data_IF_814165397197
#
_entry.id   IF_814165397197
#
_cell.length_a   1.000
_cell.length_b   1.000
_cell.length_c   1.000
_cell.angle_alpha   90.00
_cell.angle_beta   90.00
_cell.angle_gamma   90.00
#
_symmetry.space_group_name_H-M   'P 1'
#
loop_
_entity.id
_entity.type
_entity.pdbx_description
1 polymer ?
#
# COMPACT_ATOMS: atom_id res chain seq x y z
N UNK A 1 8.33 -7.94 -18.98
CA UNK A 1 9.30 -6.97 -18.56
C UNK A 1 8.76 -5.14 -18.94
N UNK A 2 8.29 -4.24 -17.93
CA UNK A 2 7.90 -3.02 -18.37
C UNK A 2 9.23 -2.46 -18.20
N UNK A 3 9.47 -1.16 -19.07
CA UNK A 3 10.16 -0.31 -18.18
C UNK A 3 10.20 0.68 -17.33
N UNK A 4 11.06 0.63 -16.17
CA UNK A 4 11.13 2.05 -15.04
C UNK A 4 11.41 3.34 -15.42
N UNK A 5 10.13 4.11 -16.25
CA UNK A 5 10.88 5.41 -16.58
C UNK A 5 10.45 6.55 -15.10
N UNK A 6 11.71 6.61 -14.73
CA UNK A 6 12.21 8.20 -13.51
C UNK A 6 11.36 7.64 -12.01
N UNK A 7 12.00 6.22 -12.13
CA UNK A 7 12.42 5.68 -10.47
C UNK A 7 10.59 5.90 -9.68
N UNK A 8 9.63 5.61 -10.39
CA UNK A 8 8.48 6.04 -9.52
C UNK A 8 7.76 4.90 -9.85
N UNK A 9 7.49 4.45 -8.62
CA UNK A 9 6.66 2.93 -7.98
C UNK A 9 4.72 3.11 -8.27
N UNK A 10 4.68 4.19 -8.69
CA UNK A 10 3.34 4.45 -8.91
C UNK A 10 3.08 4.31 -10.59
N UNK A 11 4.01 5.02 -11.54
CA UNK A 11 4.46 4.21 -12.69
C UNK A 11 4.55 2.84 -13.49
N UNK A 12 5.54 2.21 -12.49
CA UNK A 12 5.66 0.81 -12.57
C UNK A 12 4.40 0.09 -12.61
N UNK A 13 4.24 0.57 -11.47
CA UNK A 13 2.30 -0.20 -11.46
C UNK A 13 1.52 -0.34 -12.43
N UNK A 14 1.14 1.32 -12.81
CA UNK A 14 0.43 1.50 -13.94
C UNK A 14 0.79 1.01 -15.46
N UNK A 15 2.34 0.68 -15.52
CA UNK A 15 2.62 0.00 -16.77
C UNK A 15 2.19 -1.21 -16.57
N UNK A 16 2.41 -1.72 -15.58
CA UNK A 16 1.88 -3.07 -15.51
C UNK A 16 0.58 -3.27 -15.40
N UNK A 17 -0.26 -2.45 -14.93
CA UNK A 17 -2.01 -2.58 -15.14
C UNK A 17 -2.08 -2.95 -16.42
N UNK A 18 -1.65 -1.17 -17.32
CA UNK A 18 -1.67 -1.56 -19.01
C UNK A 18 -1.36 -2.78 -19.55
N UNK A 19 -0.41 -3.61 -19.23
CA UNK A 19 0.23 -4.73 -19.99
C UNK A 19 -0.47 -5.88 -19.67
N UNK A 20 -1.48 -6.07 -18.43
CA UNK A 20 -2.35 -7.03 -17.94
C UNK A 20 -3.02 -7.48 -18.58
N UNK A 21 -3.50 -8.63 -18.96
CA UNK A 21 -4.48 -9.14 -19.60
C UNK A 21 -5.39 -9.56 -18.91
N UNK A 22 -5.45 -10.19 -17.78
CA UNK A 22 -6.31 -10.85 -16.74
C UNK A 22 -7.82 -9.42 -16.31
N UNK A 23 -8.76 -10.18 -16.26
CA UNK A 23 -10.24 -9.58 -15.35
C UNK A 23 -10.24 -8.66 -14.55
N UNK A 24 -9.36 -9.52 -13.89
CA UNK A 24 -8.82 -9.29 -12.36
C UNK A 24 -7.08 -8.52 -11.84
N UNK A 25 -6.66 -7.67 -11.74
CA UNK A 25 -5.55 -7.00 -11.41
C UNK A 25 -4.92 -7.20 -9.72
N UNK A 26 -4.14 -7.71 -9.38
CA UNK A 26 -3.61 -8.17 -8.15
C UNK A 26 -1.71 -7.23 -8.42
N UNK A 27 -1.79 -6.06 -7.49
CA UNK A 27 -0.59 -5.71 -7.65
C UNK A 27 -0.08 -6.36 -5.84
N UNK A 28 1.22 -6.13 -6.09
CA UNK A 28 1.92 -6.59 -4.94
C UNK A 28 3.59 -6.11 -5.30
N UNK A 29 4.53 -6.12 -4.20
CA UNK A 29 5.92 -5.74 -4.35
C UNK A 29 6.64 -7.39 -4.45
N UNK A 30 7.68 -6.89 -4.67
CA UNK A 30 8.31 -7.80 -5.70
C UNK A 30 8.93 -8.84 -4.24
N UNK A 31 9.42 -8.43 -3.15
CA UNK A 31 9.74 -8.92 -1.51
C UNK A 31 8.75 -9.01 -0.59
N UNK A 32 7.45 -9.10 -1.37
CA UNK A 32 6.55 -9.71 -0.56
C UNK A 32 5.82 -10.71 -0.77
N UNK A 33 4.91 -11.66 -0.06
CA UNK A 33 3.94 -13.05 -0.35
C UNK A 33 3.10 -13.03 -0.20
N UNK A 34 2.25 -13.57 -0.69
CA UNK A 34 0.31 -13.94 -0.35
C UNK A 34 0.58 -15.29 0.25
N UNK A 35 -0.52 -15.67 0.85
CA UNK A 35 -0.83 -16.97 1.64
C UNK A 35 -1.58 -17.61 -0.13
N UNK A 36 -1.54 -18.76 0.21
CA UNK A 36 -2.40 -19.22 -1.09
C UNK A 36 -3.67 -19.38 -1.00
N UNK A 37 -4.58 -18.71 -0.49
CA UNK A 37 -5.63 -18.56 -0.59
C UNK A 37 -6.18 -17.03 -1.03
N UNK A 38 -5.39 -15.98 -1.20
CA UNK A 38 -5.45 -15.10 -1.44
C UNK A 38 -6.18 -14.59 -3.11
N UNK A 39 -6.03 -15.62 -3.76
CA UNK A 39 -6.44 -15.28 -5.41
C UNK A 39 -7.87 -15.62 -5.56
N UNK A 40 -8.19 -17.01 -4.98
CA UNK A 40 -9.20 -17.11 -4.63
C UNK A 40 -10.24 -16.44 -3.76
N UNK A 41 -10.03 -15.80 -2.76
CA UNK A 41 -11.01 -14.84 -1.48
C UNK A 41 -10.94 -13.79 -2.29
N UNK A 42 -9.83 -12.97 -3.17
CA UNK A 42 -10.39 -11.67 -4.46
C UNK A 42 -11.45 -12.29 -5.25
N UNK A 43 -10.91 -13.44 -6.33
CA UNK A 43 -11.87 -13.72 -7.11
C UNK A 43 -13.42 -14.11 -6.23
N UNK A 44 -13.90 -14.92 -5.43
CA UNK A 44 -14.93 -14.74 -4.53
C UNK A 44 -15.45 -13.20 -4.20
N UNK A 45 -14.53 -12.15 -3.27
CA UNK A 45 -15.00 -10.72 -2.83
C UNK A 45 -15.87 -10.01 -4.47
N UNK A 46 -15.22 -10.39 -5.65
CA UNK A 46 -15.46 -9.54 -7.06
C UNK A 46 -16.55 -10.05 -7.21
N UNK A 47 -16.74 -11.63 -7.34
CA UNK A 47 -17.80 -11.87 -7.67
C UNK A 47 -19.51 -11.70 -7.80
N UNK A 48 -18.90 -11.60 -6.08
CA UNK A 48 -20.32 -11.10 -4.83
C UNK A 48 -21.44 -9.70 -5.58
N UNK A 49 -20.02 -9.31 -6.52
CA UNK A 49 -20.92 -7.53 -7.03
C UNK A 49 -20.73 -6.55 -5.87
N UNK A 50 -20.31 -6.73 -4.92
CA UNK A 50 -20.42 -6.11 -3.76
C UNK A 50 -19.44 -5.28 -3.24
N UNK A 51 -18.12 -5.47 -3.47
CA UNK A 51 -16.79 -4.91 -3.68
C UNK A 51 -16.51 -4.45 -4.87
N UNK A 52 -15.27 -3.46 -4.61
CA UNK A 52 -14.96 -2.24 -5.57
C UNK A 52 -13.16 -3.18 -6.54
N UNK A 53 -12.83 -3.48 -5.36
CA UNK A 53 -11.89 -3.57 -4.91
C UNK A 53 -11.37 -3.36 -3.02
N UNK A 54 -9.90 -4.02 -3.16
CA UNK A 54 -9.56 -3.68 -1.22
C UNK A 54 -7.81 -3.93 -1.53
N UNK A 55 -7.47 -4.38 -0.33
CA UNK A 55 -5.66 -4.64 -0.14
C UNK A 55 -6.39 -5.32 1.11
N UNK A 56 -4.83 -6.16 1.54
CA UNK A 56 -4.70 -7.67 2.56
C UNK A 56 -4.29 -6.97 3.57
N UNK A 57 -4.68 -7.67 5.21
CA UNK A 57 -3.94 -7.51 6.49
C UNK A 57 -2.53 -7.74 6.26
N UNK A 58 -1.82 -7.10 6.52
CA UNK A 58 -0.03 -7.24 6.50
C UNK A 58 0.45 -8.05 7.86
N UNK A 59 1.22 -9.25 7.73
CA UNK A 59 1.64 -9.61 8.26
C UNK A 59 3.33 -9.76 8.45
N UNK A 60 4.28 -9.26 9.18
CA UNK A 60 5.79 -9.38 8.76
C UNK A 60 6.33 -10.81 8.83
N UNK A 61 7.40 -11.43 8.70
CA UNK A 61 7.69 -12.68 8.03
C UNK A 61 8.41 -13.23 9.47
N UNK A 62 8.93 -12.19 10.44
CA UNK A 62 9.60 -12.75 11.47
C UNK A 62 8.40 -11.37 12.53
N UNK A 63 8.45 -11.51 13.96
CA UNK A 63 8.19 -10.17 14.90
C UNK A 63 9.18 -10.35 16.50
N UNK A 64 9.45 -9.13 16.75
CA UNK A 64 10.21 -8.58 17.45
C UNK A 64 8.72 -7.40 18.34
N UNK A 65 9.30 -7.02 19.35
CA UNK A 65 8.67 -5.68 19.97
C UNK A 65 8.16 -4.37 19.24
N UNK A 66 9.41 -3.73 18.66
CA UNK A 66 8.99 -2.86 17.83
C UNK A 66 8.48 -3.53 16.71
N UNK A 67 8.24 -4.29 15.76
CA UNK A 67 7.70 -4.67 14.73
C UNK A 67 6.11 -5.19 15.04
N UNK A 68 5.80 -5.69 16.39
CA UNK A 68 4.71 -6.10 16.53
C UNK A 68 4.10 -4.94 17.24
N UNK A 69 4.73 -3.52 17.60
CA UNK A 69 4.12 -2.56 18.06
C UNK A 69 3.68 -1.52 16.26
N UNK A 70 4.66 -1.95 15.76
CA UNK A 70 4.43 -1.40 14.00
C UNK A 70 3.16 -2.24 13.00
N UNK A 71 3.35 -3.15 13.58
CA UNK A 71 2.07 -3.71 13.11
C UNK A 71 0.30 -3.81 13.73
N UNK A 72 0.56 -3.29 14.84
CA UNK A 72 -0.64 -2.79 15.92
C UNK A 72 -1.31 -1.26 15.36
N UNK A 73 0.26 -0.02 15.06
CA UNK A 73 -0.22 1.20 14.90
C UNK A 73 -0.98 1.00 13.39
N UNK A 74 -0.68 0.25 12.09
CA UNK A 74 -1.11 -0.34 11.24
C UNK A 74 -2.05 -0.64 11.13
N UNK A 75 -2.78 -1.64 11.89
CA UNK A 75 -3.90 -2.48 11.42
C UNK A 75 -4.63 -1.41 12.21
N UNK A 76 -4.19 -0.70 13.27
CA UNK A 76 -5.47 0.88 13.89
C UNK A 76 -5.63 1.91 13.24
N UNK A 77 -4.40 2.13 12.24
CA UNK A 77 -4.60 3.52 10.85
C UNK A 77 -5.85 2.42 10.01
N UNK A 78 -5.46 1.43 9.39
CA UNK A 78 -6.27 0.85 8.27
C UNK A 78 -7.50 0.62 9.20
N UNK A 79 -8.63 0.25 10.42
CA UNK A 79 -9.78 0.25 10.92
C UNK A 79 -10.38 1.76 10.78
N UNK A 80 -9.30 2.82 11.06
CA UNK A 80 -9.62 3.77 11.28
C UNK A 80 -10.02 4.93 10.04
N UNK A 81 -9.08 4.90 8.71
CA UNK A 81 -9.53 5.09 7.52
C UNK A 81 -9.86 4.20 6.41
N UNK A 82 -10.31 2.77 6.98
CA UNK A 82 -10.64 2.29 6.14
C UNK A 82 -9.84 2.06 4.72
N UNK A 83 -8.43 2.28 4.54
CA UNK A 83 -7.73 2.53 3.55
C UNK A 83 -6.43 1.27 3.94
N UNK A 84 -6.92 0.44 2.97
CA UNK A 84 -6.18 -0.71 3.52
C UNK A 84 -4.85 -0.91 2.18
N UNK A 85 -3.39 -1.34 2.41
CA UNK A 85 -2.70 -0.89 1.53
C UNK A 85 -1.37 -1.73 1.65
N UNK A 86 -0.26 -2.12 0.40
CA UNK A 86 0.11 -3.30 0.31
C UNK A 86 -0.08 -4.20 -0.15
N UNK A 87 -1.10 -4.46 -0.73
CA UNK A 87 -1.56 -5.18 -1.81
C UNK A 87 -2.99 -4.75 -2.47
N UNK A 88 -3.06 -4.32 -3.41
CA UNK A 88 -4.10 -4.02 -4.62
C UNK A 88 -4.97 -4.80 -5.17
N UNK A 89 -6.18 -4.97 -5.33
CA UNK A 89 -6.76 -5.89 -6.31
C UNK A 89 -8.37 -5.31 -6.06
N UNK A 90 -8.55 -4.90 -7.51
CA UNK A 90 -9.70 -4.97 -8.38
C UNK A 90 -9.55 -5.36 -9.86
N UNK A 91 -10.82 -5.28 -10.19
CA UNK A 91 -11.13 -5.31 -11.56
C UNK A 91 -10.49 -4.32 -12.42
N UNK A 92 -9.87 -5.10 -13.98
CA UNK A 92 -8.88 -4.07 -14.60
C UNK A 92 -9.64 -3.07 -15.36
N UNK A 93 -11.30 -3.05 -15.34
CA UNK A 93 -11.75 -1.83 -15.73
C UNK A 93 -12.00 -1.00 -14.84
N UNK A 94 -12.11 -1.69 -13.43
CA UNK A 94 -12.02 -0.87 -12.17
C UNK A 94 -10.60 0.30 -12.39
N UNK A 95 -9.68 -0.32 -12.28
CA UNK A 95 -8.39 0.61 -12.25
C UNK A 95 -8.07 1.49 -13.63
N UNK A 96 -8.59 1.08 -14.65
CA UNK A 96 -9.13 1.88 -16.00
C UNK A 96 -9.86 3.01 -15.61
N UNK A 97 -10.69 3.11 -14.97
CA UNK A 97 -11.95 4.04 -14.83
C UNK A 97 -11.04 4.91 -13.55
N UNK A 98 -10.17 4.90 -12.61
CA UNK A 98 -10.10 5.32 -11.73
C UNK A 98 -8.73 6.36 -12.28
N UNK A 99 -7.91 5.60 -13.45
CA UNK A 99 -6.58 6.18 -13.86
C UNK A 99 -5.38 5.52 -12.92
N UNK A 100 -5.87 4.30 -12.69
CA UNK A 100 -4.64 3.43 -11.88
C UNK A 100 -3.84 4.40 -10.65
N UNK A 101 -2.73 3.92 -10.35
CA UNK A 101 -2.36 4.51 -9.30
C UNK A 101 -1.89 6.19 -9.29
N UNK A 102 -1.95 6.50 -7.95
CA UNK A 102 -1.74 8.16 -8.27
C UNK A 102 -0.14 8.35 -8.13
N UNK A 103 0.47 8.72 -8.88
CA UNK A 103 1.45 9.51 -9.60
C UNK A 103 2.42 10.66 -8.33
N UNK A 104 2.49 10.07 -7.38
CA UNK A 104 3.17 10.73 -6.62
C UNK A 104 4.64 10.08 -5.77
N UNK A 105 5.60 10.67 -5.64
CA UNK A 105 6.20 10.41 -4.81
C UNK A 105 6.51 9.49 -3.36
N UNK A 106 5.28 9.92 -2.39
CA UNK A 106 4.78 9.57 -1.53
C UNK A 106 3.71 9.35 -1.03
N UNK A 107 3.42 8.72 -0.19
CA UNK A 107 1.34 8.29 -0.30
C UNK A 107 0.52 7.62 -0.84
N UNK A 108 1.32 7.45 -2.39
CA UNK A 108 0.98 7.02 -3.43
C UNK A 108 -0.51 5.75 -3.19
N UNK A 109 -0.13 4.75 -2.26
CA UNK A 109 -1.19 3.85 -1.81
C UNK A 109 -2.26 3.95 -1.07
N UNK A 110 -1.93 5.18 -0.17
CA UNK A 110 -2.82 5.61 0.54
C UNK A 110 -3.90 6.52 -0.30
N UNK A 111 -3.43 7.44 -1.43
CA UNK A 111 -4.24 8.43 -2.14
C UNK A 111 -4.82 7.24 -3.44
N UNK A 112 -3.97 6.00 -4.03
CA UNK A 112 -4.95 5.33 -4.93
C UNK A 112 -5.78 4.31 -3.78
N UNK A 113 -5.98 3.96 -2.85
CA UNK A 113 -7.26 3.18 -1.70
C UNK A 113 -7.80 4.68 -1.82
N UNK A 114 -7.90 5.43 -1.76
CA UNK A 114 -9.30 6.77 -1.37
C UNK A 114 -10.02 6.98 -2.34
N UNK A 115 -8.93 7.05 -3.44
CA UNK A 115 -9.91 7.40 -5.11
C UNK A 115 -10.43 5.64 -5.35
N UNK A 116 -10.26 4.65 -4.84
CA UNK A 116 -11.04 3.30 -5.07
C UNK A 116 -12.18 3.36 -4.56
N UNK A 117 -11.85 3.35 -3.15
CA UNK A 117 -12.87 3.64 -2.09
C UNK A 117 -14.26 4.38 -2.39
N UNK A 118 -13.46 5.88 -3.23
CA UNK A 118 -14.14 6.94 -3.81
C UNK A 118 -15.45 6.50 -4.44
N UNK A 119 -14.63 5.71 -5.62
CA UNK A 119 -15.27 5.42 -7.57
C UNK A 119 -16.41 4.19 -6.84
N UNK A 120 -15.45 3.17 -5.62
CA UNK A 120 -16.71 2.11 -5.42
C UNK A 120 -17.79 2.63 -4.52
N UNK A 121 -17.62 4.17 -4.01
CA UNK A 121 -18.99 4.49 -3.41
C UNK A 121 -20.29 4.88 -4.34
N UNK A 122 -19.44 5.91 -5.35
CA UNK A 122 -20.22 6.29 -6.56
C UNK A 122 -21.40 5.03 -7.41
N UNK A 123 -20.65 4.05 -6.73
CA UNK A 123 -21.55 2.97 -7.64
C UNK A 123 -21.85 1.66 -6.60
N UNK A 124 -22.17 2.00 -5.59
CA UNK A 124 -22.43 1.49 -4.52
C UNK A 124 -21.92 0.22 -4.18
N UNK A 125 -20.45 0.29 -4.41
CA UNK A 125 -19.34 -0.87 -4.24
C UNK A 125 -18.83 -0.54 -2.68
N UNK A 126 -18.49 -1.37 -2.03
CA UNK A 126 -17.12 -1.21 -0.76
C UNK A 126 -16.06 -1.32 -1.19
N UNK A 127 -15.32 -0.70 -1.07
CA UNK A 127 -13.47 -0.92 -1.02
C UNK A 127 -13.32 -1.78 0.32
N UNK A 128 -12.98 -2.67 0.51
CA UNK A 128 -12.54 -3.57 1.48
C UNK A 128 -10.97 -4.66 1.71
N UNK A 129 -10.94 -5.16 2.85
CA UNK A 129 -9.99 -5.82 3.15
C UNK A 129 -10.02 -7.43 3.25
N UNK A 130 -9.19 -8.19 3.05
CA UNK A 130 -9.30 -9.73 2.82
C UNK A 130 -9.16 -9.94 4.49
N UNK A 131 -10.00 -11.42 4.54
CA UNK A 131 -10.55 -11.57 6.07
C UNK A 131 -9.31 -12.99 6.47
N UNK A 132 -9.38 -13.57 5.42
CA UNK A 132 -8.56 -15.14 5.62
C UNK A 132 -7.45 -15.10 5.33
N UNK A 133 -7.00 -14.28 3.95
CA UNK A 133 -5.66 -14.08 3.76
C UNK A 133 -4.85 -13.22 4.11
N UNK A 134 -3.84 -12.73 4.48
CA UNK A 134 -2.97 -11.73 4.74
C UNK A 134 -1.77 -11.54 3.63
N UNK A 135 -0.92 -10.67 3.38
CA UNK A 135 -0.04 -10.39 3.00
C UNK A 135 0.96 -10.54 4.08
N UNK A 136 2.20 -10.99 3.81
CA UNK A 136 3.00 -11.54 4.47
C UNK A 136 4.53 -10.52 3.73
N UNK A 137 5.40 -9.38 4.80
CA UNK A 137 6.04 -8.35 4.37
C UNK A 137 7.12 -8.69 4.64
N UNK A 138 8.02 -8.46 3.59
CA UNK A 138 9.46 -8.56 4.37
C UNK A 138 10.27 -7.86 5.34
N UNK A 139 10.76 -8.46 5.85
CA UNK A 139 11.29 -7.77 7.30
C UNK A 139 13.07 -7.06 6.95
N UNK A 140 13.37 -7.44 5.81
CA UNK A 140 15.23 -6.74 5.33
C UNK A 140 15.19 -5.51 5.89
N UNK A 141 14.45 -4.79 5.17
CA UNK A 141 14.72 -3.26 5.86
C UNK A 141 14.65 -3.36 7.35
N UNK A 142 14.34 -3.96 7.90
CA UNK A 142 14.33 -3.80 9.08
C UNK A 142 15.58 -4.62 9.73
N UNK A 143 16.34 -5.62 9.21
CA UNK A 143 17.10 -6.74 9.67
C UNK A 143 18.47 -6.20 8.95
N UNK A 144 18.42 -4.70 8.26
CA UNK A 144 19.32 -3.84 7.73
C UNK A 144 19.52 -2.37 8.84
N UNK A 145 18.71 -1.89 9.38
CA UNK A 145 18.32 -0.77 9.60
C UNK A 145 17.93 -0.89 11.41
N UNK A 146 17.61 -2.58 11.71
CA UNK A 146 16.91 -2.10 12.95
C UNK A 146 15.66 -1.77 13.14
N UNK A 147 15.25 -2.62 14.26
CA UNK A 147 14.15 -3.25 13.99
C UNK A 147 12.65 -1.63 14.66
N UNK A 148 13.91 -0.87 15.10
CA UNK A 148 13.11 0.61 15.89
C UNK A 148 12.84 1.40 14.80
N UNK A 149 13.52 1.31 13.29
CA UNK A 149 13.32 2.21 12.66
C UNK A 149 12.11 2.67 12.40
N UNK A 150 10.68 2.71 12.39
CA UNK A 150 10.03 3.36 11.73
C UNK A 150 9.12 4.02 13.14
N UNK A 151 9.88 3.01 14.37
CA UNK A 151 9.00 3.95 15.46
C UNK A 151 9.77 4.87 16.03
N UNK A 152 11.27 5.07 15.69
CA UNK A 152 12.27 6.40 15.86
C UNK A 152 11.87 7.40 15.14
N UNK A 153 11.30 7.04 13.67
CA UNK A 153 11.27 7.86 12.50
C UNK A 153 10.11 8.64 12.75
N UNK A 154 8.72 7.64 13.25
CA UNK A 154 7.70 8.45 13.63
C UNK A 154 7.89 9.25 15.17
N UNK A 155 8.87 8.94 16.25
CA UNK A 155 8.82 9.80 17.70
C UNK A 155 9.58 11.34 16.96
N UNK A 156 10.77 11.05 15.94
CA UNK A 156 11.55 12.03 15.56
C UNK A 156 11.13 12.87 15.21
N UNK A 157 9.70 12.66 13.91
CA UNK A 157 9.25 13.78 13.51
C UNK A 157 7.89 13.87 14.27
N UNK A 158 7.35 13.60 14.89
CA UNK A 158 5.85 13.35 15.57
C UNK A 158 5.29 15.17 15.51
N UNK A 159 6.56 16.11 15.68
CA UNK A 159 5.90 17.08 15.49
C UNK A 159 5.63 17.44 13.91
N UNK A 160 6.15 16.89 13.10
CA UNK A 160 5.80 16.69 11.57
C UNK A 160 4.33 16.25 11.15
N UNK A 161 4.26 15.21 12.42
CA UNK A 161 2.77 14.90 12.01
C UNK A 161 1.56 15.32 12.58
N UNK A 162 2.13 15.81 13.31
CA UNK A 162 1.20 17.09 14.15
C UNK A 162 0.43 18.25 13.32
N UNK A 163 1.81 18.98 12.35
CA UNK A 163 1.72 19.97 11.61
C UNK A 163 0.56 19.48 10.33
N UNK A 164 1.03 17.81 10.27
CA UNK A 164 -0.25 17.58 8.96
C UNK A 164 -1.00 17.55 9.37
N UNK A 165 -1.52 17.34 10.34
CA UNK A 165 -2.91 17.00 11.09
C UNK A 165 -3.78 18.38 10.95
N UNK A 166 -2.93 19.67 11.45
CA UNK A 166 -3.31 21.09 10.96
C UNK A 166 -3.48 21.34 9.85
N UNK A 167 -2.95 21.16 8.72
CA UNK A 167 -3.10 21.23 7.54
C UNK A 167 -1.57 21.54 7.00
N UNK A 168 -0.90 21.63 7.36
CA UNK A 168 0.54 21.43 6.77
C UNK A 168 1.11 20.44 6.66
N UNK A 169 0.86 19.71 4.81
CA UNK A 169 1.19 18.57 4.42
C UNK A 169 2.62 18.80 3.38
N UNK A 170 3.08 20.07 3.57
CA UNK A 170 4.43 20.20 2.51
C UNK A 170 5.52 19.50 3.72
N UNK A 171 5.32 20.01 4.60
CA UNK A 171 6.55 19.42 5.27
C UNK A 171 6.64 17.95 5.83
N UNK A 172 5.47 17.19 5.91
CA UNK A 172 4.89 15.83 5.96
C UNK A 172 5.44 15.08 4.65
N UNK A 173 4.60 15.40 3.36
CA UNK A 173 5.42 15.15 1.89
C UNK A 173 7.01 14.98 1.74
N UNK A 174 7.63 16.19 2.08
CA UNK A 174 9.57 16.12 1.97
C UNK A 174 9.62 15.01 2.95
N UNK A 175 9.60 15.01 4.27
CA UNK A 175 9.96 13.73 4.99
C UNK A 175 9.91 12.23 4.37
N UNK A 176 8.60 12.31 4.25
CA UNK A 176 8.51 10.85 2.71
C UNK A 176 9.11 10.44 1.91
N UNK A 177 9.26 11.69 1.22
CA UNK A 177 9.79 11.74 0.33
C UNK A 177 11.48 11.34 0.51
N UNK A 178 12.31 11.81 0.74
CA UNK A 178 13.41 11.77 1.88
C UNK A 178 13.30 10.24 2.62
N UNK A 179 12.51 9.40 3.10
CA UNK A 179 12.44 8.42 4.09
C UNK A 179 12.07 6.96 2.99
N UNK A 180 11.73 7.58 1.86
CA UNK A 180 11.18 6.42 0.99
C UNK A 180 11.95 6.63 -0.12
N UNK A 181 12.66 7.58 -0.91
CA UNK A 181 13.29 7.18 -2.21
C UNK A 181 15.14 7.87 -1.76
N UNK A 182 15.25 8.23 -1.10
CA UNK A 182 16.83 8.27 -0.69
C UNK A 182 17.58 7.12 -0.03
N UNK A 183 16.63 7.05 1.21
CA UNK A 183 16.91 5.13 1.26
C UNK A 183 17.55 4.38 -0.31
N UNK A 184 16.70 4.12 -0.81
CA UNK A 184 16.89 3.21 -2.28
C UNK A 184 18.23 3.47 -2.63
N UNK A 185 18.45 4.79 -2.59
CA UNK A 185 20.05 5.21 -3.68
C UNK A 185 20.88 5.31 -2.81
N UNK A 186 21.00 5.03 -1.67
CA UNK A 186 22.14 4.21 -0.49
C UNK A 186 22.45 2.84 -0.56
N UNK A 187 21.86 1.49 -0.87
CA UNK A 187 21.34 0.58 -1.62
C UNK A 187 21.69 0.10 -2.73
N UNK A 188 21.83 0.88 -3.34
CA UNK A 188 22.03 0.84 -5.83
C UNK A 188 23.80 1.04 -5.92
N UNK A 189 24.31 1.68 -4.69
CA UNK A 189 26.03 2.10 -5.13
C UNK A 189 26.52 0.47 -4.19
#
# INVERSE_FOLDING_TARGET
TVPNQGRCIARVRNAGIAAARGEIIVTIDCDNRMTRGTLREIGYLLSTGRYIGGGAPIRFERYSLPLWLNDLLCRVSFKVTGLYCGIFWAERSTFQAVGGFVEKKAMEDAATAKRLKAYGKKLGRRYTCLRKNVLINSTRKYDDMGDWLYLKLILANFGTFIRAALGDRRSLNKMLDELFYDYNDKIGE
#
